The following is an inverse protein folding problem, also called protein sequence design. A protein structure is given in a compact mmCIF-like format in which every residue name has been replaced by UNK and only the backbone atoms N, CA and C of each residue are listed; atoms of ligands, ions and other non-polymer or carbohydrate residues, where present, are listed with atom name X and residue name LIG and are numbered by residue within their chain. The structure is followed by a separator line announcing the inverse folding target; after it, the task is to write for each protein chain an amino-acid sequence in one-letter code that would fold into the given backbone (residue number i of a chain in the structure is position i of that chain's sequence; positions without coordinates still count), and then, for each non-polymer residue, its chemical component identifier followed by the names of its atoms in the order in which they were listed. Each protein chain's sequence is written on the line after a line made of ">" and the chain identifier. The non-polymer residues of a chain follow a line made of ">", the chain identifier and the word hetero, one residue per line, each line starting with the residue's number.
data_IF_849391615493
#
_entry.id   IF_849391615493
#
_cell.length_a   1.000
_cell.length_b   1.000
_cell.length_c   1.000
_cell.angle_alpha   90.00
_cell.angle_beta   90.00
_cell.angle_gamma   90.00
#
_symmetry.space_group_name_H-M   'P 1'
#
loop_
_entity.id
_entity.type
_entity.pdbx_description
1 polymer ?
#
# COMPACT_ATOMS: atom_id res chain seq x y z
N UNK A 1 -5.86 -23.88 -14.89
CA UNK A 1 -6.02 -23.32 -13.92
C UNK A 1 -5.88 -23.39 -12.53
N UNK A 2 -4.38 -22.95 -12.23
CA UNK A 2 -4.32 -23.01 -11.06
C UNK A 2 -5.08 -22.90 -9.84
N UNK A 3 -5.66 -23.73 -9.10
CA UNK A 3 -6.94 -23.27 -7.95
C UNK A 3 -6.83 -21.90 -7.42
N UNK A 4 -7.41 -21.24 -7.24
CA UNK A 4 -7.66 -19.91 -6.42
C UNK A 4 -7.29 -20.33 -5.20
N UNK A 5 -5.64 -20.36 -4.54
CA UNK A 5 -4.92 -20.21 -3.39
C UNK A 5 -5.95 -18.97 -3.23
N UNK A 6 -6.80 -18.69 -2.09
CA UNK A 6 -6.48 -17.94 -1.23
C UNK A 6 -5.73 -17.39 -0.55
N UNK A 7 -5.36 -16.01 -1.05
CA UNK A 7 -4.16 -15.16 0.11
C UNK A 7 -4.42 -15.50 1.60
N UNK A 8 -3.65 -15.80 1.83
CA UNK A 8 -3.59 -15.84 3.33
C UNK A 8 -3.88 -14.23 4.13
N UNK A 9 -4.63 -14.49 4.95
CA UNK A 9 -5.37 -13.18 5.85
C UNK A 9 -4.21 -11.67 5.85
N UNK A 10 -3.01 -11.81 5.84
CA UNK A 10 -2.21 -10.72 6.28
C UNK A 10 -2.03 -10.35 4.86
N UNK A 11 -1.50 -11.07 4.15
CA UNK A 11 -1.57 -10.62 2.87
C UNK A 11 -2.64 -10.01 2.42
N UNK A 12 -3.62 -10.44 2.09
CA UNK A 12 -5.27 -9.67 2.21
C UNK A 12 -5.10 -8.39 2.75
N UNK A 13 -4.61 -8.24 3.84
CA UNK A 13 -4.93 -7.15 4.79
C UNK A 13 -3.56 -6.07 4.62
N UNK A 14 -2.41 -6.21 4.15
CA UNK A 14 -1.19 -5.54 3.52
C UNK A 14 -2.03 -5.18 1.76
N UNK A 15 -2.35 -6.11 1.04
CA UNK A 15 -2.75 -5.29 0.04
C UNK A 15 -3.76 -4.18 -0.01
N UNK A 16 -4.92 -4.50 0.78
CA UNK A 16 -5.83 -3.57 1.29
C UNK A 16 -5.12 -2.21 2.01
N UNK A 17 -4.32 -2.35 2.70
CA UNK A 17 -4.00 -1.64 3.40
C UNK A 17 -3.30 -0.24 2.45
N UNK A 18 -2.32 -1.25 1.41
CA UNK A 18 -1.26 -0.56 0.49
C UNK A 18 -2.66 0.29 -0.73
N UNK A 19 -4.15 -0.62 -1.36
CA UNK A 19 -5.03 0.35 -1.72
C UNK A 19 -5.22 1.52 -0.86
N UNK A 20 -5.51 1.52 0.35
CA UNK A 20 -5.60 2.81 0.88
C UNK A 20 -5.13 3.59 1.05
N UNK A 21 -3.46 3.42 1.15
CA UNK A 21 -2.44 4.71 0.95
C UNK A 21 -2.40 4.78 -0.75
N UNK A 22 -2.89 4.29 -1.48
CA UNK A 22 -2.79 5.13 -2.83
C UNK A 22 -4.04 5.97 -3.03
N UNK A 23 -5.01 5.66 -2.36
CA UNK A 23 -6.02 7.21 -2.38
C UNK A 23 -5.60 7.96 -1.92
N UNK A 24 -4.62 7.95 -0.69
CA UNK A 24 -4.03 9.40 0.55
C UNK A 24 -3.11 9.98 -0.65
N UNK A 25 -2.34 9.09 -1.20
CA UNK A 25 -1.03 9.57 -2.49
C UNK A 25 -2.21 10.39 -3.42
N UNK A 26 -3.09 9.70 -3.69
CA UNK A 26 -3.75 10.75 -5.37
C UNK A 26 -4.58 11.71 -4.59
N UNK A 27 -4.88 11.76 -3.32
CA UNK A 27 -5.61 13.23 -2.74
C UNK A 27 -4.70 13.97 -2.18
N UNK A 28 -2.81 13.56 -2.65
CA UNK A 28 -1.80 14.26 -2.27
C UNK A 28 -1.35 14.71 -3.72
N UNK A 29 -2.02 14.57 -4.87
CA UNK A 29 -1.63 15.34 -6.03
C UNK A 29 -1.15 14.43 -6.95
N UNK A 30 -1.06 12.67 -6.47
CA UNK A 30 -0.38 12.19 -7.19
C UNK A 30 -1.20 11.56 -8.64
N UNK A 31 -0.74 10.82 -9.53
CA UNK A 31 -2.03 10.23 -10.63
C UNK A 31 -1.87 8.60 -9.75
N UNK A 32 -3.06 7.79 -10.59
CA UNK A 32 -3.18 6.26 -10.11
C UNK A 32 -2.29 5.93 -9.93
N UNK A 33 -1.64 6.05 -11.03
CA UNK A 33 0.13 5.14 -12.16
C UNK A 33 0.80 5.33 -11.64
N UNK A 34 1.25 7.11 -10.96
CA UNK A 34 2.44 7.45 -10.06
C UNK A 34 2.20 6.82 -8.56
N UNK A 35 1.08 6.52 -7.98
CA UNK A 35 0.49 5.55 -6.74
C UNK A 35 1.10 4.64 -6.73
N UNK A 36 0.82 3.15 -7.51
CA UNK A 36 0.79 2.47 -7.78
C UNK A 36 2.53 2.23 -7.92
N UNK A 37 3.13 2.83 -9.05
CA UNK A 37 4.45 2.43 -9.49
C UNK A 37 5.22 2.89 -8.16
N UNK A 38 4.87 4.06 -6.90
CA UNK A 38 5.75 3.89 -5.84
C UNK A 38 5.23 3.17 -4.80
N UNK A 39 3.83 2.64 -4.74
CA UNK A 39 3.79 1.70 -3.64
C UNK A 39 4.72 -0.31 -4.05
N UNK A 40 4.54 -0.24 -5.54
CA UNK A 40 5.29 -1.06 -6.15
C UNK A 40 6.65 -1.25 -6.02
N UNK A 41 7.67 -0.02 -6.21
CA UNK A 41 8.96 0.66 -5.86
C UNK A 41 9.79 0.32 -4.76
N UNK A 42 8.42 0.83 -3.70
CA UNK A 42 8.89 0.97 -2.64
C UNK A 42 7.93 0.01 -1.34
N UNK A 43 7.81 -1.44 -1.99
CA UNK A 43 7.21 -2.64 -1.46
C UNK A 43 7.06 -2.92 -0.24
N UNK A 44 8.91 -2.96 -0.08
CA UNK A 44 9.66 -2.98 1.16
C UNK A 44 9.35 -2.70 2.51
N UNK A 45 9.86 -0.97 1.86
CA UNK A 45 9.33 -0.26 3.10
C UNK A 45 7.96 0.37 3.37
N UNK A 46 6.92 0.06 2.10
CA UNK A 46 5.25 -0.21 3.09
C UNK A 46 4.86 -1.37 3.59
N UNK A 47 5.63 -2.19 3.43
CA UNK A 47 5.33 -3.72 4.01
C UNK A 47 5.91 -3.14 5.84
N UNK A 48 7.31 -3.08 5.53
CA UNK A 48 7.55 -2.58 7.21
C UNK A 48 6.68 -1.60 7.74
N UNK A 49 6.53 -0.52 7.01
CA UNK A 49 5.31 0.72 7.92
C UNK A 49 4.09 -0.05 8.13
N UNK A 50 3.43 -1.11 7.38
CA UNK A 50 2.40 -2.28 7.88
C UNK A 50 2.69 -2.74 9.00
N UNK A 51 3.99 -3.43 9.09
CA UNK A 51 4.36 -4.24 10.21
C UNK A 51 4.65 -3.25 11.38
N UNK A 52 5.08 -2.07 11.18
CA UNK A 52 5.06 -1.09 12.65
C UNK A 52 3.77 -0.43 12.90
N UNK A 53 2.59 -1.16 12.24
CA UNK A 53 1.31 -0.90 12.57
C UNK A 53 0.81 0.93 12.33
N UNK A 54 1.40 1.42 11.44
CA UNK A 54 0.81 2.88 10.29
C UNK A 54 -0.39 2.47 9.78
N UNK A 55 -1.01 3.24 10.15
CA UNK A 55 -2.22 4.04 9.59
C UNK A 55 -2.03 4.02 8.10
N UNK A 56 -2.70 3.68 6.94
CA UNK A 56 -2.34 4.09 5.98
C UNK A 56 -2.18 5.39 5.42
N UNK A 57 -2.94 6.53 6.40
CA UNK A 57 -2.67 7.73 6.13
C UNK A 57 -1.15 8.22 6.84
N UNK A 58 -1.38 8.07 7.95
CA UNK A 58 0.47 8.23 8.11
C UNK A 58 1.05 7.65 7.25
N UNK A 59 1.46 5.85 6.60
CA UNK A 59 2.26 6.00 5.68
C UNK A 59 1.87 7.11 4.43
N UNK A 60 1.09 7.26 3.73
CA UNK A 60 0.47 8.46 3.12
C UNK A 60 1.36 9.66 3.01
N UNK A 61 1.42 10.02 4.25
CA UNK A 61 2.27 11.41 4.98
C UNK A 61 3.41 11.41 4.70
N UNK A 62 4.23 10.06 5.25
CA UNK A 62 5.54 9.63 5.20
C UNK A 62 6.25 9.76 3.68
N UNK A 63 5.31 9.34 3.15
CA UNK A 63 5.62 9.02 1.71
C UNK A 63 5.68 10.30 0.96
N UNK A 64 4.94 11.52 1.54
CA UNK A 64 4.76 12.70 0.97
C UNK A 64 5.99 13.45 1.24
N UNK A 65 6.22 13.33 2.51
CA UNK A 65 7.40 14.06 3.06
C UNK A 65 8.76 14.54 2.56
#
# INVERSE_FOLDING_TARGET
>A
MPKKEKLDPETEALIQWCTEVEQFLVKGGATLDQAQEHIEEQVEWFTDLFYDGLTPEEAAKEALA
#
